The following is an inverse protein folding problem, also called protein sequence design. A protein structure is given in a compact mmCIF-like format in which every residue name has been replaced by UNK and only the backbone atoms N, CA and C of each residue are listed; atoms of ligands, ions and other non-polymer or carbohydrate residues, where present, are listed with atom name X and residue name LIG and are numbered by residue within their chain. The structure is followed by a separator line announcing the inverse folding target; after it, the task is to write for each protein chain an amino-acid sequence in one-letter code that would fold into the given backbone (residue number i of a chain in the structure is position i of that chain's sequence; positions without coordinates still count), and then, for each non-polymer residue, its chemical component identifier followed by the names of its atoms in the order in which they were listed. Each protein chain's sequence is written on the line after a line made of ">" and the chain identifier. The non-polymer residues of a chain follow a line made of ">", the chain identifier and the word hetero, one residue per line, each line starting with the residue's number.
data_IF_963517193041
#
_entry.id   IF_963517193041
#
_cell.length_a   1.000
_cell.length_b   1.000
_cell.length_c   1.000
_cell.angle_alpha   90.00
_cell.angle_beta   90.00
_cell.angle_gamma   90.00
#
_symmetry.space_group_name_H-M   'P 1'
#
loop_
_entity.id
_entity.type
_entity.pdbx_description
1 polymer ?
#
# COMPACT_ATOMS: atom_id res chain seq x y z
N UNK A 1 0.37 13.22 -9.88
CA UNK A 1 -1.08 12.70 -9.06
C UNK A 1 -1.78 13.23 -10.40
N UNK A 2 -2.35 14.19 -10.60
CA UNK A 2 -3.63 14.81 -11.52
C UNK A 2 -4.62 14.89 -10.49
N UNK A 3 -4.88 14.93 -9.41
CA UNK A 3 -5.78 14.66 -7.96
C UNK A 3 -6.53 16.17 -8.12
N UNK A 4 -7.82 16.19 -8.33
CA UNK A 4 -8.38 17.53 -8.41
C UNK A 4 -8.54 17.88 -6.76
N UNK A 5 -8.86 17.09 -6.16
CA UNK A 5 -9.61 16.98 -4.69
C UNK A 5 -8.79 16.10 -3.60
N UNK A 6 -8.50 16.69 -2.24
CA UNK A 6 -9.00 15.48 -1.24
C UNK A 6 -9.18 15.69 -0.04
N UNK A 7 -10.10 15.00 0.71
CA UNK A 7 -11.30 14.71 1.57
C UNK A 7 -9.96 14.33 2.37
N UNK A 8 -10.81 14.68 3.95
CA UNK A 8 -10.05 14.57 5.52
C UNK A 8 -11.18 13.87 5.73
N UNK A 9 -11.34 12.28 6.33
CA UNK A 9 -12.49 12.13 7.47
C UNK A 9 -12.20 12.96 8.92
N UNK A 10 -11.21 13.98 9.38
CA UNK A 10 -11.44 14.23 10.31
C UNK A 10 -10.69 13.74 11.92
N UNK A 11 -10.06 12.41 11.54
CA UNK A 11 -9.70 11.52 12.73
C UNK A 11 -7.89 11.74 12.34
N UNK A 12 -7.26 11.60 13.95
CA UNK A 12 -6.00 11.72 14.35
C UNK A 12 -5.06 10.60 13.90
N UNK A 13 -3.96 10.77 13.69
CA UNK A 13 -3.11 9.54 13.14
C UNK A 13 -3.00 8.69 14.54
N UNK A 14 -3.01 7.48 14.48
CA UNK A 14 -2.86 6.67 15.44
C UNK A 14 -1.59 6.57 16.19
N UNK A 15 -0.54 6.13 14.96
CA UNK A 15 0.82 5.87 15.31
C UNK A 15 1.01 4.45 15.47
N UNK A 16 2.06 3.58 15.50
CA UNK A 16 2.24 2.81 15.72
C UNK A 16 1.56 1.99 16.62
N UNK A 17 1.34 0.13 16.54
CA UNK A 17 0.32 -0.51 17.20
C UNK A 17 1.23 -0.73 18.29
N UNK A 18 0.37 -0.57 19.70
CA UNK A 18 1.16 -0.36 21.09
C UNK A 18 1.42 1.16 21.21
N UNK A 19 1.71 1.65 20.50
CA UNK A 19 2.05 3.66 21.01
C UNK A 19 0.84 3.99 22.28
N UNK A 20 0.92 4.66 22.73
CA UNK A 20 -0.29 5.54 23.89
C UNK A 20 -1.07 6.31 22.67
N UNK A 21 -0.39 6.77 21.62
CA UNK A 21 -1.70 7.55 20.35
C UNK A 21 -2.89 6.54 20.13
N UNK A 22 -2.81 5.11 20.51
CA UNK A 22 -3.73 4.20 20.08
C UNK A 22 -5.07 4.40 21.23
N UNK A 23 -4.34 4.37 22.24
CA UNK A 23 -5.77 5.19 23.11
C UNK A 23 -6.43 6.00 23.27
N UNK A 24 -5.90 6.78 22.17
CA UNK A 24 -6.55 8.66 22.14
C UNK A 24 -7.79 8.26 20.91
N UNK A 25 -9.36 8.52 21.56
CA UNK A 25 -10.39 8.44 21.36
C UNK A 25 -10.43 8.97 20.47
N UNK A 26 -9.92 10.11 19.68
CA UNK A 26 -9.90 10.72 18.50
C UNK A 26 -8.76 10.36 17.68
N UNK A 27 -8.61 9.21 17.83
CA UNK A 27 -7.62 8.44 16.33
C UNK A 27 -8.28 7.65 15.62
N UNK A 28 -7.81 7.68 14.52
CA UNK A 28 -8.41 6.78 13.14
C UNK A 28 -9.02 5.17 13.95
N UNK A 29 -7.48 4.49 14.62
CA UNK A 29 -8.01 3.29 15.24
C UNK A 29 -9.41 3.18 16.16
N UNK A 30 -9.21 3.75 16.83
CA UNK A 30 -10.35 3.88 17.75
C UNK A 30 -11.88 4.54 17.39
N UNK A 31 -12.05 5.05 15.98
CA UNK A 31 -12.99 5.66 15.22
C UNK A 31 -14.45 3.84 15.35
N UNK A 32 -15.66 4.52 15.59
CA UNK A 32 -16.47 3.67 14.90
C UNK A 32 -16.90 3.17 13.86
N UNK A 33 -16.35 2.33 13.15
CA UNK A 33 -15.99 1.46 11.59
C UNK A 33 -17.34 1.91 10.80
N UNK A 34 -18.73 1.91 11.89
CA UNK A 34 -20.09 2.51 10.94
C UNK A 34 -19.96 3.78 10.67
N UNK A 35 -19.74 4.98 11.49
CA UNK A 35 -19.56 6.66 12.03
C UNK A 35 -18.57 6.03 10.75
N UNK A 36 -17.33 6.09 10.69
CA UNK A 36 -16.45 6.41 10.05
C UNK A 36 -16.91 5.83 8.14
N UNK A 37 -17.22 5.06 8.30
CA UNK A 37 -17.97 4.40 6.89
C UNK A 37 -19.51 4.99 6.29
N UNK A 38 -20.01 6.11 7.03
CA UNK A 38 -21.14 6.52 6.42
C UNK A 38 -20.48 7.94 5.85
N UNK A 39 -19.42 8.67 6.58
CA UNK A 39 -18.87 9.44 5.93
C UNK A 39 -17.74 9.00 4.87
N UNK A 40 -17.08 7.93 4.76
CA UNK A 40 -16.64 7.53 3.68
C UNK A 40 -17.53 7.12 2.32
N UNK A 41 -18.98 6.50 2.89
CA UNK A 41 -20.12 6.18 1.62
C UNK A 41 -20.37 7.26 1.39
N UNK A 42 -20.77 8.15 2.07
CA UNK A 42 -21.12 9.98 1.42
C UNK A 42 -20.60 10.51 0.43
N UNK A 43 -18.93 10.32 0.78
CA UNK A 43 -17.86 10.83 -0.37
C UNK A 43 -18.25 10.04 -2.27
N UNK A 44 -18.23 8.29 -1.61
CA UNK A 44 -18.23 8.34 -2.64
C UNK A 44 -19.56 8.40 -3.25
N UNK A 45 -20.42 8.64 -2.77
CA UNK A 45 -22.04 8.73 -3.35
C UNK A 45 -22.08 10.05 -4.32
N UNK A 46 -21.21 10.61 -3.45
CA UNK A 46 -21.10 12.56 -4.03
C UNK A 46 -20.36 12.15 -5.31
N UNK A 47 -19.33 11.71 -5.70
CA UNK A 47 -18.12 11.13 -6.60
C UNK A 47 -19.30 10.17 -7.36
N UNK A 48 -20.09 9.74 -7.28
CA UNK A 48 -20.43 8.24 -8.22
C UNK A 48 -19.58 7.11 -8.01
N UNK A 49 -18.61 6.65 -7.21
CA UNK A 49 -17.65 6.48 -7.35
C UNK A 49 -18.00 4.52 -8.40
N UNK A 50 -16.98 4.50 -8.88
CA UNK A 50 -17.36 3.22 -9.86
C UNK A 50 -16.32 2.01 -9.44
N UNK A 51 -15.08 2.89 -8.99
CA UNK A 51 -14.39 1.60 -8.20
C UNK A 51 -13.76 2.56 -6.70
N UNK A 52 -13.29 1.53 -5.78
CA UNK A 52 -12.37 1.77 -4.09
C UNK A 52 -11.74 1.22 -4.32
N UNK A 53 -10.41 1.71 -3.81
CA UNK A 53 -9.02 1.12 -3.59
C UNK A 53 -8.86 1.42 -1.93
N UNK A 54 -8.76 0.04 -1.51
CA UNK A 54 -8.33 0.09 0.43
C UNK A 54 -7.08 -0.68 0.58
N UNK A 55 -6.67 -1.28 1.68
CA UNK A 55 -5.24 -1.57 2.40
C UNK A 55 -6.11 -3.21 2.04
N UNK A 56 -5.38 -3.85 2.09
CA UNK A 56 -5.29 -5.53 2.33
C UNK A 56 -5.76 -5.48 4.02
N UNK A 57 -6.16 -6.80 4.29
CA UNK A 57 -6.85 -6.98 5.15
C UNK A 57 -5.60 -6.92 6.61
N UNK A 58 -4.25 -7.05 6.16
CA UNK A 58 -3.22 -6.50 6.97
C UNK A 58 -2.78 -5.27 7.05
N UNK A 59 -3.26 -4.33 6.47
CA UNK A 59 -2.86 -3.17 5.94
C UNK A 59 -1.55 -2.62 5.16
N UNK A 60 -0.77 -3.64 4.77
CA UNK A 60 0.39 -4.40 4.53
C UNK A 60 1.49 -4.42 5.37
N UNK A 61 1.54 -4.04 6.35
CA UNK A 61 2.56 -4.23 7.26
C UNK A 61 2.22 -4.10 8.70
N UNK A 62 0.85 -3.76 8.38
CA UNK A 62 0.69 -3.96 10.00
C UNK A 62 0.27 -2.84 11.20
N UNK A 63 0.29 -1.54 10.36
CA UNK A 63 -0.01 -0.25 10.26
C UNK A 63 -1.83 -0.21 10.63
N UNK A 64 -1.97 0.36 12.38
CA UNK A 64 -3.53 0.14 13.02
C UNK A 64 -4.11 1.06 11.60
N UNK A 65 -3.87 2.06 11.62
CA UNK A 65 -4.44 3.03 10.58
C UNK A 65 -5.13 2.74 8.78
N UNK A 66 -3.97 1.47 8.58
CA UNK A 66 -4.25 0.91 7.16
C UNK A 66 -5.55 -0.13 7.30
N UNK A 67 -5.50 -1.18 8.66
CA UNK A 67 -6.25 -2.08 8.99
C UNK A 67 -7.58 -1.35 9.32
N UNK A 68 -6.89 0.10 9.65
CA UNK A 68 -8.95 0.28 9.81
C UNK A 68 -9.28 1.17 8.55
N UNK A 69 -8.91 1.37 7.68
CA UNK A 69 -8.73 1.88 6.37
C UNK A 69 -9.38 1.00 5.91
N UNK A 70 -9.03 -0.28 5.77
CA UNK A 70 -9.52 -1.57 5.12
C UNK A 70 -10.64 -2.10 6.18
N UNK A 71 -10.98 -1.84 6.74
CA UNK A 71 -12.39 -2.08 8.02
C UNK A 71 -13.78 -0.94 6.93
N UNK A 72 -13.43 -0.09 7.09
CA UNK A 72 -14.58 1.54 7.05
C UNK A 72 -14.47 1.25 5.70
N UNK A 73 -13.32 0.90 4.36
CA UNK A 73 -13.32 0.94 2.94
C UNK A 73 -14.71 0.01 2.59
N UNK A 74 -14.27 -1.38 3.29
CA UNK A 74 -15.15 -2.12 3.14
C UNK A 74 -16.78 -2.12 3.26
N UNK A 75 -16.74 -1.80 4.55
CA UNK A 75 -18.35 -0.87 5.13
C UNK A 75 -18.84 0.36 4.51
N UNK A 76 -18.09 1.10 3.96
CA UNK A 76 -18.34 2.43 3.15
C UNK A 76 -18.90 1.45 2.17
N UNK A 77 -17.93 0.82 0.82
CA UNK A 77 -18.34 0.23 -0.32
C UNK A 77 -19.78 -0.28 0.33
N UNK A 78 -20.04 -0.95 0.89
CA UNK A 78 -21.16 -2.14 0.97
C UNK A 78 -22.79 -0.52 1.26
N UNK A 79 -22.24 0.66 2.10
CA UNK A 79 -22.92 1.43 2.25
C UNK A 79 -23.54 2.20 1.02
N UNK A 80 -22.55 2.29 0.39
CA UNK A 80 -22.57 3.05 -1.00
C UNK A 80 -23.27 2.57 -2.22
N UNK A 81 -22.99 0.69 -2.49
CA UNK A 81 -23.49 0.03 -3.66
C UNK A 81 -22.30 0.22 -4.26
N UNK A 82 -21.19 0.34 -4.04
CA UNK A 82 -19.94 0.03 -5.06
C UNK A 82 -19.26 -1.47 -4.62
N UNK A 83 -19.39 -2.31 -6.00
CA UNK A 83 -19.72 -3.41 -6.39
C UNK A 83 -18.03 -3.61 -6.44
N UNK A 84 -16.80 -2.83 -6.98
CA UNK A 84 -15.80 -2.63 -7.59
C UNK A 84 -14.19 -2.18 -6.54
N UNK A 85 -14.34 -3.14 -5.22
CA UNK A 85 -13.29 -2.88 -4.36
C UNK A 85 -12.51 -3.29 -4.38
N UNK A 86 -11.09 -2.88 -4.22
CA UNK A 86 -9.86 -3.43 -4.61
C UNK A 86 -8.67 -3.47 -3.57
N UNK A 87 -8.24 -4.50 -3.13
CA UNK A 87 -7.25 -4.70 -1.69
C UNK A 87 -6.08 -4.06 -2.69
N UNK A 88 -5.44 -2.96 -2.65
CA UNK A 88 -4.10 -2.60 -2.56
C UNK A 88 -2.94 -3.03 -1.78
N UNK A 89 -1.94 -3.94 -2.52
CA UNK A 89 -0.93 -4.47 -1.80
C UNK A 89 0.24 -4.97 -2.40
N UNK A 90 1.14 -5.70 -1.27
CA UNK A 90 2.44 -6.02 -2.17
C UNK A 90 2.48 -7.54 -2.06
N UNK A 91 3.16 -7.49 -3.58
CA UNK A 91 3.45 -9.08 -4.04
C UNK A 91 4.83 -9.61 -3.37
N UNK A 92 4.58 -10.24 -1.94
CA UNK A 92 5.91 -10.91 -0.91
C UNK A 92 6.75 -11.37 -1.82
N UNK A 93 5.89 -12.67 -2.90
CA UNK A 93 6.81 -13.52 -3.51
C UNK A 93 7.83 -12.58 -3.94
N UNK A 94 7.16 -12.21 -4.78
CA UNK A 94 8.27 -11.12 -6.17
C UNK A 94 8.82 -10.51 -5.57
N UNK A 95 8.72 -9.37 -4.24
CA UNK A 95 10.02 -8.99 -3.69
C UNK A 95 11.32 -9.48 -3.28
N UNK A 96 10.56 -10.63 -2.06
CA UNK A 96 11.68 -11.90 -1.68
C UNK A 96 12.15 -12.41 -3.09
N UNK A 97 12.14 -12.66 -4.09
CA UNK A 97 12.34 -13.18 -5.36
C UNK A 97 13.71 -12.41 -5.89
N UNK A 98 13.08 -10.88 -5.78
CA UNK A 98 13.94 -9.42 -6.63
C UNK A 98 15.11 -9.47 -5.17
N UNK A 99 14.60 -9.21 -4.27
CA UNK A 99 16.01 -9.36 -2.88
C UNK A 99 17.07 -10.58 -3.30
N UNK A 100 16.47 -11.53 -3.40
CA UNK A 100 17.38 -12.62 -3.37
C UNK A 100 18.09 -12.69 -4.50
N UNK A 101 17.52 -12.61 -5.88
CA UNK A 101 18.16 -12.51 -7.26
C UNK A 101 19.26 -11.10 -7.01
N UNK A 102 19.17 -10.29 -6.25
CA UNK A 102 19.80 -9.06 -6.18
C UNK A 102 20.92 -9.21 -4.89
N UNK A 103 20.66 -9.90 -3.99
CA UNK A 103 21.62 -10.43 -3.08
C UNK A 103 22.75 -9.70 -2.93
N UNK A 104 23.96 -10.38 -4.21
CA UNK A 104 25.14 -9.52 -4.16
C UNK A 104 25.32 -8.62 -4.78
N UNK A 105 24.21 -7.57 -5.47
CA UNK A 105 24.69 -6.44 -5.30
C UNK A 105 24.60 -5.56 -4.15
N UNK A 106 23.50 -6.17 -3.06
CA UNK A 106 23.60 -5.91 -1.81
C UNK A 106 24.78 -6.71 -0.30
N UNK A 107 25.98 -6.87 -1.86
CA UNK A 107 26.64 -7.67 -0.30
C UNK A 107 28.36 -6.57 -1.15
N UNK A 108 28.24 -6.50 -1.82
CA UNK A 108 29.27 -5.18 -2.34
C UNK A 108 29.06 -4.17 -2.10
N UNK A 109 27.76 -3.32 -2.23
CA UNK A 109 27.77 -1.99 -1.74
C UNK A 109 27.85 -1.49 -0.82
N UNK A 110 27.84 -2.66 1.07
CA UNK A 110 27.34 -2.59 2.26
C UNK A 110 28.20 -2.10 2.87
N UNK A 111 29.47 -2.07 2.36
CA UNK A 111 30.82 -0.76 3.31
C UNK A 111 30.30 0.86 3.32
N UNK A 112 29.17 1.17 2.23
CA UNK A 112 28.47 2.30 2.52
C UNK A 112 26.94 2.60 2.91
N UNK A 113 26.91 3.06 3.76
CA UNK A 113 25.11 3.36 4.14
C UNK A 113 24.13 3.75 2.91
N UNK A 114 23.84 2.81 2.10
CA UNK A 114 22.42 2.57 1.58
C UNK A 114 21.63 3.43 2.56
N UNK A 115 21.96 5.29 2.90
CA UNK A 115 21.25 5.85 3.63
C UNK A 115 19.53 5.84 3.00
N UNK A 116 18.47 5.06 3.77
CA UNK A 116 17.24 5.08 3.46
C UNK A 116 16.57 3.39 4.02
N UNK A 117 17.54 2.34 3.53
CA UNK A 117 16.79 1.20 4.40
C UNK A 117 18.16 0.38 4.89
N UNK A 118 18.22 0.39 6.16
CA UNK A 118 19.33 -0.03 6.20
C UNK A 118 19.36 -2.18 6.05
N UNK A 119 20.38 -2.13 6.57
CA UNK A 119 20.51 -3.91 6.56
C UNK A 119 19.65 -4.57 7.49
N UNK A 120 19.48 -4.12 8.64
CA UNK A 120 18.78 -4.08 9.81
C UNK A 120 17.06 -4.29 9.04
N UNK A 121 16.80 -3.06 8.42
CA UNK A 121 15.27 -3.18 7.77
C UNK A 121 15.34 -3.84 7.25
N UNK A 122 16.24 -3.83 6.26
CA UNK A 122 15.95 -5.49 5.09
C UNK A 122 15.60 -6.57 6.08
N UNK A 123 16.49 -7.24 6.38
CA UNK A 123 16.07 -8.46 7.48
C UNK A 123 15.14 -8.31 8.30
N UNK A 124 14.82 -7.13 8.91
CA UNK A 124 13.60 -7.49 9.53
C UNK A 124 12.17 -7.48 8.64
N UNK A 125 12.20 -6.84 7.26
CA UNK A 125 11.37 -7.01 6.36
C UNK A 125 11.47 -8.64 5.97
N UNK A 126 12.52 -9.28 5.60
CA UNK A 126 12.16 -10.89 5.38
C UNK A 126 11.85 -11.58 6.48
N UNK A 127 11.76 -11.25 7.89
CA UNK A 127 11.46 -11.85 9.04
C UNK A 127 9.79 -11.85 8.92
N UNK A 128 9.62 -10.32 8.63
CA UNK A 128 8.60 -10.20 8.56
C UNK A 128 7.26 -10.65 7.59
N UNK A 129 7.80 -10.92 6.27
CA UNK A 129 7.42 -11.43 4.96
C UNK A 129 7.49 -13.35 5.78
N UNK A 130 8.21 -13.73 6.32
CA UNK A 130 8.35 -15.53 6.64
C UNK A 130 7.45 -15.50 7.63
N UNK A 131 6.80 -14.58 8.63
CA UNK A 131 5.87 -14.49 9.48
C UNK A 131 4.59 -14.44 8.64
N UNK A 132 4.44 -13.89 7.16
CA UNK A 132 3.59 -13.24 6.59
C UNK A 132 2.74 -12.14 7.15
N UNK A 133 3.35 -11.08 7.77
CA UNK A 133 3.38 -9.59 8.63
C UNK A 133 3.55 -8.70 7.36
N UNK A 134 3.46 -9.02 6.11
CA UNK A 134 4.43 -8.01 5.46
C UNK A 134 3.69 -8.51 3.94
N UNK A 135 2.79 -7.50 2.67
CA UNK A 135 2.26 -8.19 1.49
C UNK A 135 1.87 -9.34 1.88
N UNK A 136 1.24 -9.62 0.41
CA UNK A 136 0.46 -10.83 -0.16
C UNK A 136 1.12 -11.61 -0.54
N UNK A 137 0.93 -12.73 -0.56
CA UNK A 137 0.92 -14.03 -1.28
C UNK A 137 0.83 -13.79 -2.79
N UNK A 138 1.53 -14.37 -3.41
CA UNK A 138 1.49 -13.85 -5.69
C UNK A 138 -0.14 -14.62 -5.79
N UNK A 139 -0.26 -15.78 -5.08
CA UNK A 139 -1.41 -16.65 -5.17
C UNK A 139 -2.89 -15.86 -4.48
N UNK A 140 -2.47 -15.47 -3.94
CA UNK A 140 -4.07 -14.39 -3.47
C UNK A 140 -4.25 -13.64 -4.35
N UNK A 141 -3.21 -12.85 -4.69
CA UNK A 141 -3.54 -11.57 -6.07
C UNK A 141 -3.90 -11.71 -6.91
N UNK A 142 -5.01 -11.00 -7.16
CA UNK A 142 -5.81 -10.94 -8.70
C UNK A 142 -5.28 -10.31 -9.32
N UNK A 143 -4.75 -8.68 -9.43
CA UNK A 143 -4.66 -7.98 -10.70
C UNK A 143 -3.20 -7.36 -10.26
N UNK A 144 -2.55 -6.98 -11.40
CA UNK A 144 -1.14 -6.37 -11.36
C UNK A 144 -1.59 -5.18 -12.71
N UNK A 145 -0.94 -4.00 -11.93
CA UNK A 145 -1.50 -3.27 -13.21
C UNK A 145 -0.33 -2.25 -13.51
N UNK A 146 0.35 -2.71 -14.82
CA UNK A 146 1.04 -1.55 -15.34
C UNK A 146 1.17 -0.26 -15.54
N UNK A 147 2.07 0.57 -14.22
CA UNK A 147 2.15 1.79 -14.26
C UNK A 147 3.45 2.19 -14.77
N UNK A 148 4.69 1.67 -15.23
CA UNK A 148 5.85 1.87 -15.46
C UNK A 148 5.69 3.41 -16.36
N UNK A 149 4.57 3.71 -16.86
CA UNK A 149 4.69 4.85 -18.02
C UNK A 149 4.22 6.12 -17.66
N UNK A 150 4.18 5.77 -15.93
CA UNK A 150 3.64 7.34 -15.12
C UNK A 150 4.75 7.14 -13.80
N UNK A 151 5.82 6.23 -13.90
CA UNK A 151 6.33 6.24 -12.24
C UNK A 151 7.01 7.61 -12.00
N UNK A 152 7.47 8.08 -13.09
CA UNK A 152 8.21 9.70 -12.91
C UNK A 152 7.25 10.77 -12.32
N UNK A 153 6.29 10.25 -12.25
CA UNK A 153 4.83 11.39 -11.89
C UNK A 153 4.67 10.66 -10.52
N UNK A 154 4.77 9.64 -10.33
CA UNK A 154 5.18 8.63 -8.60
C UNK A 154 6.37 8.83 -7.87
N UNK A 155 7.09 9.22 -8.72
CA UNK A 155 8.42 9.41 -7.96
C UNK A 155 7.96 11.23 -7.76
N UNK A 156 7.91 11.83 -8.10
CA UNK A 156 7.82 13.51 -8.14
C UNK A 156 6.28 13.67 -6.92
N UNK A 157 5.38 12.74 -6.96
CA UNK A 157 4.71 12.75 -5.68
C UNK A 157 4.99 12.57 -4.43
N UNK A 158 5.71 11.79 -4.24
CA UNK A 158 6.45 10.91 -3.47
C UNK A 158 7.68 12.32 -3.00
N UNK A 159 8.20 12.87 -3.19
CA UNK A 159 9.22 14.07 -3.17
C UNK A 159 8.65 15.78 -2.86
N UNK A 160 6.91 15.98 -2.96
CA UNK A 160 6.34 16.39 -2.07
C UNK A 160 6.44 16.16 -0.60
N UNK A 161 6.35 14.92 -0.13
CA UNK A 161 5.98 14.70 1.17
C UNK A 161 7.40 14.68 2.01
N UNK A 162 8.21 15.75 1.65
CA UNK A 162 9.75 16.11 2.48
C UNK A 162 9.79 15.47 4.03
N UNK A 163 8.54 15.77 4.88
CA UNK A 163 8.61 15.33 5.78
C UNK A 163 8.95 14.04 5.83
N UNK A 164 7.90 12.96 5.18
CA UNK A 164 7.97 11.58 5.25
C UNK A 164 9.31 11.13 4.40
N UNK A 165 9.03 11.53 3.30
CA UNK A 165 10.21 10.92 2.80
C UNK A 165 11.54 11.98 2.23
N UNK A 166 12.65 12.02 3.25
CA UNK A 166 13.98 12.97 3.33
C UNK A 166 14.09 13.19 1.60
N UNK A 167 15.19 14.00 1.09
CA UNK A 167 15.69 14.46 -0.48
C UNK A 167 16.70 13.03 -0.33
N UNK A 168 17.30 12.74 0.74
CA UNK A 168 18.57 11.82 0.97
C UNK A 168 18.24 10.23 1.14
N UNK A 169 16.25 10.18 0.75
CA UNK A 169 16.11 8.83 0.74
C UNK A 169 16.97 7.96 -0.31
N UNK A 170 16.51 6.64 -0.46
CA UNK A 170 17.08 5.72 -1.04
C UNK A 170 16.01 5.88 -2.21
N UNK A 171 14.78 5.93 -2.10
CA UNK A 171 13.68 6.19 -3.00
C UNK A 171 14.40 6.88 -4.93
N UNK A 172 15.24 8.08 -3.67
CA UNK A 172 15.18 9.16 -4.73
C UNK A 172 16.92 8.84 -5.59
N UNK A 173 17.85 8.08 -5.07
CA UNK A 173 19.22 7.37 -5.08
C UNK A 173 18.94 6.33 -6.35
N UNK A 174 18.05 5.19 -6.35
CA UNK A 174 17.68 4.56 -7.48
C UNK A 174 18.17 5.01 -8.69
N UNK A 175 18.68 4.64 -9.56
CA UNK A 175 19.04 4.99 -10.63
C UNK A 175 16.96 4.65 -11.41
N UNK A 176 16.87 5.46 -12.50
CA UNK A 176 15.37 5.32 -13.13
C UNK A 176 14.85 4.08 -13.27
N UNK A 177 15.61 3.27 -14.09
CA UNK A 177 15.46 1.67 -14.89
C UNK A 177 15.16 1.09 -13.59
N UNK A 178 15.74 0.92 -12.84
CA UNK A 178 15.73 0.30 -11.00
C UNK A 178 14.02 0.77 -10.45
N UNK A 179 14.19 1.74 -10.52
CA UNK A 179 13.08 2.41 -9.71
C UNK A 179 11.75 1.71 -10.74
N UNK A 180 11.84 2.20 -11.78
CA UNK A 180 10.87 1.05 -12.75
C UNK A 180 10.33 -0.16 -12.61
N UNK A 181 11.03 -0.80 -12.53
CA UNK A 181 11.61 -2.04 -12.35
C UNK A 181 11.20 -2.59 -10.84
N UNK A 182 10.82 -1.67 -9.57
CA UNK A 182 10.80 -1.80 -8.79
C UNK A 182 9.06 -1.59 -8.35
N UNK A 183 8.52 -0.29 -8.76
CA UNK A 183 7.59 0.04 -8.37
C UNK A 183 6.77 0.69 -9.53
N UNK A 184 7.08 -0.05 -10.77
CA UNK A 184 6.19 0.30 -12.08
C UNK A 184 4.89 -0.81 -12.20
N UNK A 185 4.64 -1.74 -11.59
CA UNK A 185 3.56 -2.74 -11.54
C UNK A 185 2.62 -2.13 -9.62
N UNK A 186 2.14 -2.33 -9.62
CA UNK A 186 0.50 -1.48 -8.45
C UNK A 186 0.03 -3.33 -8.58
N UNK A 187 -0.27 -3.60 -7.46
CA UNK A 187 -0.83 -5.14 -6.91
C UNK A 187 -2.32 -5.20 -6.32
N UNK A 188 -3.06 -5.65 -6.69
CA UNK A 188 -4.11 -5.79 -5.96
C UNK A 188 -5.11 -6.79 -5.93
N UNK A 189 -5.87 -7.38 -4.68
CA UNK A 189 -7.08 -7.93 -4.17
C UNK A 189 -8.49 -7.44 -4.52
N UNK A 190 -9.22 -8.24 -5.47
CA UNK A 190 -10.47 -8.16 -6.22
C UNK A 190 -10.96 -8.78 -4.55
N UNK A 191 -12.35 -7.70 -4.06
CA UNK A 191 -13.08 -8.37 -3.17
C UNK A 191 -13.96 -9.82 -3.49
N UNK A 192 -14.69 -9.18 -4.48
CA UNK A 192 -15.80 -10.07 -4.94
C UNK A 192 -15.33 -11.28 -6.35
N UNK A 193 -13.99 -11.47 -6.58
CA UNK A 193 -13.21 -12.50 -7.49
C UNK A 193 -12.19 -12.71 -6.98
N UNK A 194 -11.75 -13.81 -7.29
CA UNK A 194 -10.22 -14.34 -7.07
C UNK A 194 -9.91 -15.15 -8.26
N UNK A 195 -8.56 -15.27 -8.69
CA UNK A 195 -7.66 -15.57 -9.63
C UNK A 195 -7.10 -16.82 -9.05
N UNK A 196 -7.37 -18.08 -9.76
CA UNK A 196 -6.76 -19.55 -9.73
C UNK A 196 -4.81 -19.44 -9.40
N UNK A 197 -4.25 -20.02 -9.11
CA UNK A 197 -2.80 -20.13 -9.07
C UNK A 197 -2.44 -20.39 -10.34
N UNK A 198 -1.39 -19.92 -10.78
CA UNK A 198 -0.85 -19.38 -12.27
C UNK A 198 -1.83 -19.22 -13.39
N UNK A 199 -3.07 -18.66 -13.29
CA UNK A 199 -3.69 -17.60 -14.31
C UNK A 199 -3.14 -16.64 -14.41
N UNK A 200 -3.44 -15.82 -15.70
CA UNK A 200 -3.25 -14.34 -15.70
C UNK A 200 -3.42 -13.44 -14.73
N UNK A 201 -2.43 -12.56 -14.53
CA UNK A 201 -3.65 -10.84 -13.93
C UNK A 201 -4.58 -10.25 -14.35
N UNK A 202 -5.44 -9.93 -13.41
CA UNK A 202 -6.16 -8.92 -13.99
C UNK A 202 -5.13 -7.46 -14.35
N UNK A 203 -5.07 -6.91 -15.53
CA UNK A 203 -4.77 -5.15 -16.16
C UNK A 203 -4.43 -4.25 -15.59
N UNK A 204 -6.59 -4.54 -15.57
CA UNK A 204 -7.13 -3.17 -15.21
C UNK A 204 -8.18 -3.34 -14.24
N UNK A 205 -8.21 -1.87 -13.48
CA UNK A 205 -9.61 -1.97 -11.93
C UNK A 205 -11.00 -1.79 -12.49
N UNK A 206 -10.38 -1.21 -14.26
CA UNK A 206 -12.09 -0.56 -14.93
C UNK A 206 -12.10 -1.97 -15.63
N UNK A 207 -13.21 -1.80 -16.55
CA UNK A 207 -14.18 -2.43 -17.21
C UNK A 207 -13.63 -1.94 -18.42
#
# INVERSE_FOLDING_TARGET
>A
MGLDRVEFLGYEDSGMIGEPTNENPLCFWQADVEEASQRLAAILREVDADVLTIYDSHGGYGHPDHIQVHRVGKRAAEIAGVDRVFQSTMNRDRIMKQMAENASLFENEVEGELEGETVEQMRKRAEAADRGEFGSPEAVITHAVDVADVVDVKKAAMAAHRSQIGPDSFFFKMPDEVFAAAFGTEWFIALESSRAEGEPFGTSLFV
#
